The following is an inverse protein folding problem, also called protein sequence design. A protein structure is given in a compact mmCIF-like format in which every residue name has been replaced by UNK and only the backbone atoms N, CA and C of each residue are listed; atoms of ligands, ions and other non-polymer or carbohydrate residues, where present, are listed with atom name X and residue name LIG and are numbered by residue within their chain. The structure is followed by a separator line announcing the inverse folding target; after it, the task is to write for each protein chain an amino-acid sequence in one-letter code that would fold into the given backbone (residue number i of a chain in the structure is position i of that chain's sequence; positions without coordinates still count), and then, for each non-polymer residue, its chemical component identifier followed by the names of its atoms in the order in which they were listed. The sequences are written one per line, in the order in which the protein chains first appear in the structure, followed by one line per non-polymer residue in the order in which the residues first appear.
data_IF_092315999081
#
_entry.id   IF_092315999081
#
_cell.length_a   1.000
_cell.length_b   1.000
_cell.length_c   1.000
_cell.angle_alpha   90.00
_cell.angle_beta   90.00
_cell.angle_gamma   90.00
#
_symmetry.space_group_name_H-M   'P 1'
#
loop_
_entity.id
_entity.type
_entity.pdbx_description
1 polymer ?
#
# COMPACT_ATOMS: atom_id res chain seq x y z
N UNK A 1 -17.32 19.13 50.18
CA UNK A 1 -15.95 18.96 50.95
C UNK A 1 -15.64 18.35 51.90
N UNK A 2 -14.99 17.36 52.30
CA UNK A 2 -14.71 15.98 52.56
C UNK A 2 -12.53 15.91 52.35
N UNK A 3 -12.08 16.17 53.42
CA UNK A 3 -10.94 15.95 52.66
C UNK A 3 -10.32 14.95 53.13
N UNK A 4 -9.18 14.19 52.88
CA UNK A 4 -8.66 12.90 53.00
C UNK A 4 -7.55 12.37 51.93
N UNK A 5 -6.42 12.74 51.15
CA UNK A 5 -5.19 13.11 52.39
C UNK A 5 -4.60 11.50 52.50
N UNK A 6 -3.21 11.61 51.53
CA UNK A 6 -2.18 10.78 51.15
C UNK A 6 -2.20 8.93 51.40
N UNK A 7 -1.40 8.53 51.31
CA UNK A 7 -0.33 8.58 50.93
C UNK A 7 0.73 7.45 49.77
N UNK A 8 1.19 7.92 49.65
CA UNK A 8 2.55 7.23 48.25
C UNK A 8 3.23 5.95 48.76
N UNK A 9 2.92 4.46 48.41
CA UNK A 9 4.54 3.44 48.32
C UNK A 9 3.75 2.49 47.14
N UNK A 10 5.04 2.42 46.54
CA UNK A 10 6.46 2.06 46.35
C UNK A 10 7.20 1.81 45.17
N UNK A 11 7.90 2.61 44.94
CA UNK A 11 8.94 2.37 43.67
C UNK A 11 9.20 0.73 42.47
N UNK A 12 9.87 1.11 42.04
CA UNK A 12 9.93 -0.34 41.24
C UNK A 12 10.36 -0.07 40.13
N UNK A 13 11.30 1.14 39.44
CA UNK A 13 12.07 1.26 38.37
C UNK A 13 13.15 0.51 38.76
N UNK A 14 13.05 -1.18 38.22
CA UNK A 14 14.56 -1.64 38.00
C UNK A 14 15.46 -0.87 37.33
N UNK A 15 16.96 -0.82 38.14
CA UNK A 15 17.88 -0.16 37.27
C UNK A 15 18.40 -0.71 36.12
N UNK A 16 18.85 0.41 35.48
CA UNK A 16 20.07 0.40 34.43
C UNK A 16 20.78 -0.42 34.69
N UNK A 17 20.90 -1.84 33.94
CA UNK A 17 22.60 -2.36 33.78
C UNK A 17 22.84 -1.89 32.14
N UNK A 18 23.86 -0.61 32.31
CA UNK A 18 24.80 -0.11 30.87
C UNK A 18 26.05 -0.74 31.89
N UNK A 19 26.79 -1.65 30.22
CA UNK A 19 27.55 -0.95 29.74
C UNK A 19 29.24 -2.30 30.42
N UNK A 20 29.30 -3.66 30.15
CA UNK A 20 30.72 -3.74 29.26
C UNK A 20 30.40 -4.51 28.14
N UNK A 21 30.56 -3.81 26.95
CA UNK A 21 31.44 -4.05 26.48
C UNK A 21 32.55 -5.49 26.16
N UNK A 22 33.19 -5.89 24.88
CA UNK A 22 34.05 -5.53 24.09
C UNK A 22 34.60 -7.11 24.13
N UNK A 23 34.11 -8.56 23.54
CA UNK A 23 35.00 -9.42 22.63
C UNK A 23 34.10 -9.27 21.21
N UNK A 24 34.52 -9.23 20.12
CA UNK A 24 36.12 -9.59 19.36
C UNK A 24 35.45 -10.66 18.23
N UNK A 25 34.76 -10.46 17.39
CA UNK A 25 34.23 -11.27 16.26
C UNK A 25 34.01 -10.70 14.78
N UNK A 26 34.91 -9.88 14.42
CA UNK A 26 35.48 -9.76 13.02
C UNK A 26 35.63 -10.97 12.23
N UNK A 27 34.03 -11.45 11.75
CA UNK A 27 34.78 -12.17 10.54
C UNK A 27 34.54 -11.10 9.27
N UNK A 28 35.35 -10.64 9.24
CA UNK A 28 36.01 -9.81 7.80
C UNK A 28 36.36 -11.17 6.45
N UNK A 29 34.94 -11.28 6.23
CA UNK A 29 34.90 -11.82 4.61
C UNK A 29 35.79 -11.27 3.91
N UNK A 30 37.20 -10.95 3.79
CA UNK A 30 38.04 -10.07 2.82
C UNK A 30 36.70 -10.74 1.39
N UNK A 31 36.21 -9.63 1.28
CA UNK A 31 35.66 -9.16 -0.54
C UNK A 31 37.35 -8.86 -0.61
N UNK A 32 37.88 -10.13 -1.38
CA UNK A 32 38.69 -9.70 -2.41
C UNK A 32 38.50 -8.53 -3.39
N UNK A 33 38.83 -7.20 -3.41
CA UNK A 33 38.81 -6.18 -4.34
C UNK A 33 39.02 -6.30 -5.43
N UNK A 34 39.00 -7.69 -6.25
CA UNK A 34 39.49 -8.54 -7.76
C UNK A 34 38.25 -8.59 -8.52
N UNK A 35 37.65 -9.05 -7.90
CA UNK A 35 36.60 -9.63 -8.49
C UNK A 35 35.17 -8.71 -9.19
N UNK A 36 35.44 -7.65 -9.49
CA UNK A 36 34.41 -6.47 -9.70
C UNK A 36 34.99 -5.76 -10.79
N UNK A 37 35.96 -6.07 -11.57
CA UNK A 37 35.61 -5.56 -13.23
C UNK A 37 36.77 -6.57 -13.83
N UNK A 38 35.89 -7.20 -14.16
CA UNK A 38 35.43 -7.81 -15.79
C UNK A 38 34.45 -7.94 -16.22
N UNK A 39 34.07 -6.86 -16.98
CA UNK A 39 32.45 -6.53 -18.06
C UNK A 39 33.09 -5.85 -19.19
N UNK A 40 33.90 -6.75 -19.78
CA UNK A 40 34.62 -5.98 -21.28
C UNK A 40 35.41 -7.28 -22.09
N UNK A 41 34.35 -8.59 -22.30
CA UNK A 41 34.78 -9.11 -23.19
C UNK A 41 33.66 -10.14 -23.61
N UNK A 42 32.60 -9.50 -23.61
CA UNK A 42 31.20 -10.71 -23.94
C UNK A 42 30.24 -10.28 -24.44
N UNK A 43 30.37 -8.80 -25.06
CA UNK A 43 29.23 -7.61 -25.93
C UNK A 43 29.30 -7.40 -27.25
N UNK A 44 30.14 -8.72 -27.86
CA UNK A 44 30.62 -8.89 -28.93
C UNK A 44 29.32 -10.42 -30.07
N UNK A 45 28.55 -10.87 -29.42
CA UNK A 45 27.58 -11.73 -30.15
C UNK A 45 25.98 -11.36 -30.04
N UNK A 46 25.81 -9.91 -30.07
CA UNK A 46 24.26 -9.81 -29.63
C UNK A 46 24.03 -8.66 -31.11
N UNK A 47 24.81 -9.02 -32.04
CA UNK A 47 24.50 -8.30 -33.31
C UNK A 47 23.26 -9.23 -34.42
N UNK A 48 22.27 -9.19 -34.44
CA UNK A 48 21.15 -10.16 -34.99
C UNK A 48 20.12 -10.89 -34.11
N UNK A 49 19.76 -10.29 -33.63
CA UNK A 49 18.00 -10.55 -33.02
C UNK A 49 17.44 -8.83 -32.96
N UNK A 50 16.26 -8.66 -33.73
CA UNK A 50 15.74 -7.73 -34.30
C UNK A 50 14.96 -7.40 -32.82
N UNK A 51 15.08 -7.40 -31.77
CA UNK A 51 14.82 -6.51 -30.57
C UNK A 51 14.12 -5.17 -30.87
N UNK A 52 13.52 -5.42 -31.83
CA UNK A 52 12.61 -3.92 -31.72
C UNK A 52 11.77 -4.14 -30.00
N UNK A 53 12.12 -3.34 -29.55
CA UNK A 53 11.79 -2.74 -28.50
C UNK A 53 10.50 -1.95 -29.04
N UNK A 54 9.10 -2.84 -28.50
CA UNK A 54 7.84 -2.30 -29.07
C UNK A 54 8.13 -0.70 -28.37
N UNK A 55 8.45 0.43 -29.06
CA UNK A 55 7.79 2.06 -28.45
C UNK A 55 6.63 1.96 -27.94
N UNK A 56 7.14 1.93 -26.54
CA UNK A 56 5.88 2.33 -25.55
C UNK A 56 4.45 3.22 -26.46
N UNK A 57 4.67 3.76 -27.49
CA UNK A 57 3.28 4.20 -28.51
C UNK A 57 3.25 3.23 -29.43
N UNK A 58 3.03 1.46 -29.25
CA UNK A 58 2.18 0.93 -30.00
C UNK A 58 1.20 -0.16 -28.88
N UNK A 59 1.03 0.51 -27.96
CA UNK A 59 -0.43 0.52 -26.97
C UNK A 59 -1.25 1.38 -27.24
N UNK A 60 -1.03 2.33 -27.59
CA UNK A 60 -1.93 3.54 -27.86
C UNK A 60 -3.27 3.59 -28.92
N UNK A 61 -3.07 2.42 -29.77
CA UNK A 61 -3.96 2.05 -30.86
C UNK A 61 -5.07 0.81 -29.90
N UNK A 62 -4.62 0.67 -28.83
CA UNK A 62 -6.00 -0.17 -28.25
C UNK A 62 -6.80 0.41 -27.65
N UNK A 63 -6.46 1.49 -26.69
CA UNK A 63 -6.31 1.89 -25.31
C UNK A 63 -7.63 3.65 -25.24
N UNK A 64 -8.57 2.88 -26.75
CA UNK A 64 -9.58 4.28 -26.83
C UNK A 64 -10.77 3.52 -26.05
N UNK A 65 -10.77 2.25 -25.42
CA UNK A 65 -11.51 1.53 -24.29
C UNK A 65 -10.84 1.48 -23.03
N UNK A 66 -9.60 2.06 -22.74
CA UNK A 66 -9.25 2.13 -21.45
C UNK A 66 -9.81 3.06 -20.15
N UNK A 67 -10.08 4.29 -21.03
CA UNK A 67 -10.83 5.25 -20.16
C UNK A 67 -12.39 4.32 -19.56
N UNK A 68 -12.87 3.60 -20.17
CA UNK A 68 -14.22 2.93 -19.85
C UNK A 68 -13.97 2.19 -18.84
N UNK A 69 -12.63 1.09 -18.94
CA UNK A 69 -12.82 -0.12 -17.76
C UNK A 69 -11.89 0.54 -16.78
N UNK A 70 -11.19 1.88 -17.18
CA UNK A 70 -10.63 2.60 -15.56
C UNK A 70 -11.62 3.25 -14.92
N UNK A 71 -12.75 3.29 -15.57
CA UNK A 71 -14.05 3.96 -15.01
C UNK A 71 -14.89 3.13 -14.46
N UNK A 72 -14.87 2.00 -14.69
CA UNK A 72 -15.32 1.20 -14.21
C UNK A 72 -14.76 0.07 -12.59
N UNK A 73 -13.36 -0.01 -13.26
CA UNK A 73 -12.68 -0.43 -11.45
C UNK A 73 -12.56 0.74 -10.62
N UNK A 74 -12.07 2.48 -10.84
CA UNK A 74 -12.40 3.20 -10.36
C UNK A 74 -13.65 3.20 -9.42
N UNK A 75 -14.92 2.78 -9.83
CA UNK A 75 -16.15 2.46 -9.38
C UNK A 75 -15.83 1.19 -8.17
N UNK A 76 -15.55 0.38 -9.05
CA UNK A 76 -15.30 -1.14 -8.09
C UNK A 76 -14.69 -0.58 -6.82
N UNK A 77 -13.42 -0.27 -6.60
CA UNK A 77 -12.39 0.10 -5.93
C UNK A 77 -13.22 1.23 -5.05
N UNK A 78 -14.24 2.19 -4.99
CA UNK A 78 -15.13 3.12 -4.22
C UNK A 78 -15.83 2.20 -3.57
N UNK A 79 -16.79 1.27 -3.78
CA UNK A 79 -17.54 0.21 -3.69
C UNK A 79 -16.97 -0.86 -2.39
N UNK A 80 -15.60 -0.58 -2.86
CA UNK A 80 -14.98 -1.73 -1.56
C UNK A 80 -14.43 -1.34 -0.86
N UNK A 81 -14.28 0.17 -0.72
CA UNK A 81 -13.67 0.97 0.14
C UNK A 81 -15.30 1.87 1.50
N UNK A 82 -16.21 1.71 0.55
CA UNK A 82 -17.29 1.89 1.27
C UNK A 82 -17.43 0.88 2.14
N UNK A 83 -17.74 -0.27 1.80
CA UNK A 83 -17.97 -1.48 2.68
C UNK A 83 -16.67 -1.41 3.79
N UNK A 84 -15.39 -1.51 3.53
CA UNK A 84 -14.53 -0.91 4.38
C UNK A 84 -14.84 -0.23 5.67
N UNK A 85 -15.73 1.17 4.92
CA UNK A 85 -15.63 2.25 5.89
C UNK A 85 -17.06 1.57 6.82
N UNK A 86 -18.17 1.33 6.29
CA UNK A 86 -19.18 0.52 6.78
C UNK A 86 -18.87 -0.45 8.10
N UNK A 87 -17.76 -1.47 7.42
CA UNK A 87 -17.26 -2.53 8.69
C UNK A 87 -16.22 -1.90 9.62
N UNK A 88 -15.75 -0.63 9.73
CA UNK A 88 -15.27 0.07 10.15
C UNK A 88 -16.25 1.08 11.73
N UNK A 89 -17.45 1.09 11.02
CA UNK A 89 -18.33 1.59 11.98
C UNK A 89 -18.27 3.33 11.60
N UNK A 90 -17.94 4.06 9.90
CA UNK A 90 -17.77 5.01 9.72
C UNK A 90 -19.01 5.12 8.27
N UNK A 91 -20.08 5.51 9.41
CA UNK A 91 -21.59 5.44 8.36
C UNK A 91 -21.48 7.07 7.25
N UNK A 92 -20.42 8.17 7.75
CA UNK A 92 -20.42 9.24 7.03
C UNK A 92 -19.67 9.43 5.85
N UNK A 93 -18.07 8.91 6.00
CA UNK A 93 -17.60 8.38 4.89
C UNK A 93 -18.12 7.25 3.93
N UNK A 94 -18.35 6.40 3.95
CA UNK A 94 -19.29 5.42 3.74
C UNK A 94 -19.95 5.99 2.49
N UNK A 95 -21.18 6.59 3.03
CA UNK A 95 -22.31 7.55 2.69
C UNK A 95 -21.93 8.36 1.42
N UNK A 96 -20.49 9.22 1.88
CA UNK A 96 -20.24 9.69 0.77
C UNK A 96 -19.83 9.23 -0.48
N UNK A 97 -18.81 8.28 -0.48
CA UNK A 97 -18.50 7.55 -1.10
C UNK A 97 -19.31 6.42 -2.06
N UNK A 98 -20.74 6.12 -1.26
CA UNK A 98 -21.56 5.55 -1.86
C UNK A 98 -22.17 6.24 -3.09
N UNK A 99 -22.35 7.99 -2.50
CA UNK A 99 -23.46 8.67 -3.12
C UNK A 99 -22.46 8.67 -4.48
N UNK A 100 -21.46 9.25 -4.74
CA UNK A 100 -20.41 9.16 -5.71
C UNK A 100 -20.51 8.11 -6.72
N UNK A 101 -20.44 6.87 -6.27
CA UNK A 101 -20.83 5.28 -6.76
C UNK A 101 -22.52 5.84 -7.39
N UNK A 102 -23.11 6.48 -6.95
CA UNK A 102 -24.41 6.41 -7.88
C UNK A 102 -24.53 7.59 -8.72
N UNK A 103 -24.07 8.66 -8.60
CA UNK A 103 -23.36 9.33 -9.69
C UNK A 103 -22.88 9.31 -10.92
N UNK A 104 -21.81 8.76 -10.85
CA UNK A 104 -20.52 7.97 -11.94
C UNK A 104 -20.89 6.58 -12.15
N UNK A 105 -21.24 5.37 -11.29
CA UNK A 105 -21.53 3.97 -11.90
C UNK A 105 -22.51 4.00 -12.37
N UNK A 106 -22.19 2.57 -13.22
CA UNK A 106 -23.02 1.83 -14.03
C UNK A 106 -24.68 1.60 -13.30
N UNK A 107 -25.91 0.57 -14.25
CA UNK A 107 -27.07 0.31 -13.42
C UNK A 107 -26.87 -0.59 -12.29
N UNK A 108 -25.67 -1.56 -12.48
CA UNK A 108 -25.38 -2.31 -11.69
C UNK A 108 -24.68 -1.80 -10.23
N UNK A 109 -24.04 -1.08 -10.59
CA UNK A 109 -22.85 -0.51 -9.23
C UNK A 109 -24.10 0.66 -8.59
N UNK A 110 -24.76 1.15 -9.30
CA UNK A 110 -25.49 2.12 -8.50
C UNK A 110 -26.60 1.49 -7.73
N UNK A 111 -26.98 0.03 -7.72
CA UNK A 111 -28.01 -0.22 -7.27
C UNK A 111 -27.25 -1.02 -6.21
N UNK A 112 -25.89 -1.45 -6.73
CA UNK A 112 -25.17 -1.94 -5.91
C UNK A 112 -25.22 -0.72 -4.18
N UNK A 113 -24.62 0.24 -4.58
CA UNK A 113 -24.36 1.58 -3.96
C UNK A 113 -26.11 1.62 -3.31
N UNK A 114 -27.02 1.64 -2.99
CA UNK A 114 -28.26 1.82 -2.96
C UNK A 114 -28.69 0.74 -1.54
N UNK A 115 -28.62 -0.52 -2.17
CA UNK A 115 -28.38 -1.65 -1.01
C UNK A 115 -27.44 -1.31 -0.06
N UNK A 116 -26.40 -1.03 -0.55
CA UNK A 116 -25.59 -0.34 0.76
C UNK A 116 -25.56 0.55 1.78
N UNK A 117 -26.35 1.90 0.91
CA UNK A 117 -26.82 2.85 1.96
C UNK A 117 -28.47 2.64 2.77
N UNK A 118 -28.94 1.40 2.15
CA UNK A 118 -30.34 0.83 2.94
C UNK A 118 -29.49 0.53 4.51
N UNK A 119 -28.45 -0.47 4.14
CA UNK A 119 -27.59 -0.75 5.22
C UNK A 119 -27.09 0.22 6.22
N UNK A 120 -26.51 1.20 5.64
CA UNK A 120 -25.95 2.11 6.82
C UNK A 120 -27.54 2.88 7.62
N UNK A 121 -28.83 2.96 6.96
CA UNK A 121 -29.90 3.89 7.07
C UNK A 121 -30.27 2.81 8.18
N UNK A 122 -30.51 1.15 8.21
CA UNK A 122 -31.05 0.38 9.29
C UNK A 122 -30.85 0.40 10.38
#
# INVERSE_FOLDING_TARGET
SEEGSELESGSGTDSVDQDILSEGGEEAVARSDEDLLKLDDELEDLEDEDLAFPSFSEYDAMAEDDELLDDVDEIGTKLDLARAYIDMGDAEAARSMLDEVKEEGDKVQKQEATELLEQIDA
#
